data_IF_431735268697
#
_entry.id   IF_431735268697
#
_cell.length_a   1.000
_cell.length_b   1.000
_cell.length_c   1.000
_cell.angle_alpha   90.00
_cell.angle_beta   90.00
_cell.angle_gamma   90.00
#
_symmetry.space_group_name_H-M   'P 1'
#
loop_
_entity.id
_entity.type
_entity.pdbx_description
1 polymer ?
#
# COMPACT_ATOMS: atom_id res chain seq x y z
N UNK A 1 0.11 11.57 6.18
CA UNK A 1 0.34 10.35 6.04
C UNK A 1 -0.57 9.80 4.19
N UNK A 2 -0.53 9.00 4.07
CA UNK A 2 -1.24 9.00 2.77
C UNK A 2 -1.17 7.42 2.42
N UNK A 3 -2.41 6.80 2.99
CA UNK A 3 -3.03 5.28 2.99
C UNK A 3 -2.97 5.08 1.26
N UNK A 4 -2.49 4.32 0.97
CA UNK A 4 -2.46 3.71 -0.77
C UNK A 4 -3.21 2.31 -0.71
N UNK A 5 -4.18 2.50 -1.72
CA UNK A 5 -4.68 0.22 -1.99
C UNK A 5 -4.92 0.69 -3.68
N UNK A 6 -3.72 -0.39 -3.73
CA UNK A 6 -4.13 -0.46 -5.65
C UNK A 6 -5.00 -1.96 -5.60
N UNK A 7 -6.19 -1.60 -6.64
CA UNK A 7 -7.18 -2.54 -6.70
C UNK A 7 -7.31 -3.37 -5.76
N UNK A 8 -8.17 -2.91 -4.69
CA UNK A 8 -9.18 -3.47 -4.23
C UNK A 8 -10.14 -4.59 -4.29
N UNK A 9 -10.51 -5.67 -3.29
CA UNK A 9 -11.26 -6.26 -3.66
C UNK A 9 -13.02 -5.82 -4.36
N UNK A 10 -13.55 -6.37 -5.83
CA UNK A 10 -14.52 -5.84 -6.03
C UNK A 10 -15.73 -6.03 -5.09
N UNK A 11 -15.52 -7.17 -4.42
CA UNK A 11 -16.31 -7.43 -3.27
C UNK A 11 -15.77 -7.90 -1.95
N UNK A 12 -16.78 -7.32 -0.58
CA UNK A 12 -15.93 -7.69 0.52
C UNK A 12 -16.69 -6.10 1.49
N UNK A 13 -16.96 -6.49 2.74
CA UNK A 13 -16.48 -5.35 3.59
C UNK A 13 -16.70 -3.84 3.72
N UNK A 14 -15.02 -3.77 3.24
CA UNK A 14 -14.40 -2.99 3.20
C UNK A 14 -14.58 -1.90 1.41
N UNK A 15 -15.49 -2.95 0.81
CA UNK A 15 -16.11 -2.11 -0.31
C UNK A 15 -16.24 -0.95 -0.48
N UNK A 16 -17.02 -0.23 0.34
CA UNK A 16 -17.50 0.94 0.21
C UNK A 16 -16.57 2.09 1.04
N UNK A 17 -15.47 1.84 1.85
CA UNK A 17 -14.73 3.03 2.28
C UNK A 17 -13.56 2.14 2.46
N UNK A 18 -12.71 1.43 1.75
CA UNK A 18 -11.50 0.65 1.71
C UNK A 18 -10.73 2.20 2.85
N UNK A 19 -10.23 1.48 3.46
CA UNK A 19 -8.86 1.82 4.75
C UNK A 19 -10.00 3.37 5.44
N UNK A 20 -11.03 2.99 5.19
CA UNK A 20 -11.53 3.69 6.00
C UNK A 20 -11.39 3.96 7.69
N UNK A 21 -11.64 2.50 8.06
CA UNK A 21 -11.04 2.00 9.59
C UNK A 21 -9.91 2.24 9.96
N UNK A 22 -9.24 2.18 9.06
CA UNK A 22 -7.37 2.41 9.51
C UNK A 22 -6.79 4.12 9.36
N UNK A 23 -7.68 4.67 8.48
CA UNK A 23 -7.48 6.45 8.84
C UNK A 23 -8.32 6.49 9.65
N UNK A 24 -9.71 6.01 10.39
CA UNK A 24 -10.13 6.63 11.97
C UNK A 24 -9.14 5.77 13.27
N UNK A 25 -8.55 4.79 13.11
CA UNK A 25 -7.42 4.36 13.74
C UNK A 25 -6.39 5.52 14.01
N UNK A 26 -5.90 5.83 12.97
CA UNK A 26 -5.30 6.97 13.04
C UNK A 26 -5.46 8.38 13.80
N UNK A 27 -6.70 8.78 12.98
CA UNK A 27 -7.13 9.90 13.37
C UNK A 27 -7.32 9.95 14.89
N UNK A 28 -7.61 8.66 15.82
CA UNK A 28 -7.97 8.87 17.23
C UNK A 28 -6.06 8.90 17.79
N UNK A 29 -5.42 8.31 17.15
CA UNK A 29 -3.61 8.47 17.27
C UNK A 29 -3.34 10.23 17.28
N UNK A 30 -4.35 10.83 16.68
CA UNK A 30 -3.60 12.22 16.13
C UNK A 30 -2.58 12.44 14.91
N UNK A 31 -2.97 11.23 14.16
CA UNK A 31 -2.40 11.20 12.56
C UNK A 31 -3.49 11.66 11.49
N UNK A 32 -3.46 12.64 10.59
CA UNK A 32 -3.89 13.14 9.76
C UNK A 32 -3.54 12.15 8.89
N UNK A 33 -4.64 10.82 8.09
CA UNK A 33 -4.34 10.35 6.71
C UNK A 33 -5.71 10.28 5.75
N UNK A 34 -4.78 10.05 4.57
CA UNK A 34 -5.86 9.89 3.59
C UNK A 34 -5.84 8.90 2.57
N UNK A 35 -6.71 8.69 2.27
CA UNK A 35 -6.98 6.99 1.22
C UNK A 35 -6.45 7.51 -0.09
N UNK A 36 -5.51 6.88 -0.51
CA UNK A 36 -5.54 6.75 -2.01
C UNK A 36 -6.28 5.29 -2.72
N UNK A 37 -6.88 5.25 -3.29
CA UNK A 37 -7.54 3.90 -3.88
C UNK A 37 -7.00 3.96 -5.53
N UNK A 38 -6.28 3.46 -5.82
CA UNK A 38 -5.40 3.53 -7.29
C UNK A 38 -5.73 1.99 -7.88
N UNK A 39 -6.17 2.39 -9.26
CA UNK A 39 -6.78 1.24 -10.55
C UNK A 39 -5.15 1.29 -10.63
N UNK A 40 -4.24 -0.08 -11.08
CA UNK A 40 -3.20 -0.24 -11.28
C UNK A 40 -3.13 -0.12 -13.26
N UNK A 41 -4.23 -0.36 -13.89
CA UNK A 41 -4.74 -0.37 -15.21
C UNK A 41 -3.82 -1.47 -15.85
N UNK A 42 -3.24 -2.65 -15.16
CA UNK A 42 -2.37 -3.43 -16.10
C UNK A 42 -0.97 -3.17 -15.69
N UNK A 43 -0.77 -1.99 -15.09
CA UNK A 43 0.77 -2.09 -14.42
C UNK A 43 0.77 -3.16 -13.35
N UNK A 44 2.39 -3.01 -12.93
CA UNK A 44 2.61 -3.92 -11.75
C UNK A 44 2.73 -2.92 -10.44
N UNK A 45 2.08 -4.02 -9.70
CA UNK A 45 1.86 -3.26 -8.06
C UNK A 45 2.93 -2.35 -8.00
N UNK A 46 4.26 -2.99 -7.84
CA UNK A 46 5.34 -2.19 -7.79
C UNK A 46 5.68 -0.59 -8.39
N UNK A 47 5.47 -0.93 -9.95
CA UNK A 47 5.74 0.22 -10.82
C UNK A 47 4.12 1.77 -10.47
N UNK A 48 3.30 0.93 -9.89
CA UNK A 48 2.14 1.74 -9.44
C UNK A 48 2.13 2.62 -8.26
N UNK A 49 2.77 1.56 -7.03
CA UNK A 49 3.06 2.25 -5.62
C UNK A 49 4.50 3.40 -5.93
N UNK A 50 5.68 2.92 -6.61
CA UNK A 50 7.13 3.71 -7.19
C UNK A 50 5.84 5.27 -7.81
N UNK A 51 5.39 5.31 -8.89
CA UNK A 51 4.91 6.14 -9.47
C UNK A 51 3.92 7.04 -8.33
N UNK A 52 3.47 6.56 -7.83
CA UNK A 52 3.03 7.12 -6.58
C UNK A 52 3.14 7.97 -5.50
N UNK A 53 4.21 7.00 -5.31
CA UNK A 53 5.40 7.79 -4.21
C UNK A 53 6.00 9.16 -4.88
N UNK A 54 6.32 9.22 -5.59
CA UNK A 54 6.91 9.69 -6.27
C UNK A 54 6.41 11.03 -6.81
N UNK A 55 4.81 11.38 -7.20
CA UNK A 55 3.84 11.96 -7.63
C UNK A 55 3.64 12.90 -6.41
N UNK A 56 3.20 12.05 -4.88
CA UNK A 56 3.52 12.52 -3.88
C UNK A 56 4.39 12.96 -3.44
N UNK A 57 5.61 13.07 -3.55
CA UNK A 57 7.29 13.31 -2.94
C UNK A 57 7.25 12.81 -1.77
N UNK A 58 7.01 11.52 -1.39
CA UNK A 58 7.10 10.21 -0.23
C UNK A 58 8.21 10.45 0.10
N UNK A 59 8.86 10.83 0.91
CA UNK A 59 10.10 10.57 2.10
C UNK A 59 10.14 8.90 2.21
N UNK A 60 9.38 7.82 2.40
CA UNK A 60 9.40 6.87 2.91
C UNK A 60 8.03 6.00 2.42
N UNK A 61 8.30 4.79 2.35
CA UNK A 61 7.41 3.73 2.09
C UNK A 61 7.19 2.29 2.94
N UNK A 62 6.24 3.01 3.70
CA UNK A 62 5.56 1.72 4.66
C UNK A 62 4.95 0.76 4.33
N UNK A 63 5.79 -0.58 4.58
CA UNK A 63 4.61 -2.05 3.87
C UNK A 63 4.84 -2.34 5.04
N UNK A 64 3.23 -2.48 5.50
CA UNK A 64 2.72 -4.00 6.35
C UNK A 64 2.17 -5.11 5.80
N UNK A 65 2.89 -6.40 6.22
CA UNK A 65 2.11 -7.43 5.37
C UNK A 65 0.52 -7.66 6.20
N UNK A 66 0.15 -6.47 5.77
CA UNK A 66 -1.62 -6.65 6.41
C UNK A 66 -2.05 -7.98 5.71
N UNK A 67 -2.36 -8.82 6.62
CA UNK A 67 -3.33 -10.04 6.80
C UNK A 67 -4.03 -10.31 5.26
N UNK A 68 -3.94 -10.51 4.76
CA UNK A 68 -4.67 -11.77 3.10
C UNK A 68 -3.60 -13.17 3.21
N UNK A 69 -2.72 -13.61 2.80
CA UNK A 69 -2.44 -14.71 3.51
C UNK A 69 -0.75 -14.98 3.40
N UNK A 70 -0.89 -14.89 5.27
CA UNK A 70 0.66 -15.59 5.72
C UNK A 70 1.35 -16.87 4.89
N UNK A 71 0.45 -16.98 3.70
CA UNK A 71 0.52 -18.64 3.33
C UNK A 71 1.21 -18.09 1.99
N UNK A 72 1.11 -16.89 1.88
CA UNK A 72 1.47 -17.00 0.10
C UNK A 72 2.96 -16.07 0.01
N UNK A 73 3.48 -16.09 1.35
CA UNK A 73 4.91 -14.62 1.50
C UNK A 73 5.91 -15.41 1.74
N UNK A 74 5.81 -16.37 1.77
CA UNK A 74 7.23 -17.47 2.06
C UNK A 74 8.43 -17.61 0.81
N UNK A 75 8.36 -16.67 -0.29
CA UNK A 75 9.50 -16.53 -1.19
C UNK A 75 9.00 -14.95 -1.66
N UNK A 76 9.62 -13.96 -1.24
CA UNK A 76 9.81 -11.94 -1.28
C UNK A 76 8.31 -12.18 -3.17
N UNK A 77 7.52 -12.17 -3.19
CA UNK A 77 6.53 -12.39 -4.16
C UNK A 77 7.10 -11.68 -4.93
N UNK A 78 7.12 -11.64 -6.38
CA UNK A 78 6.96 -10.88 -7.67
C UNK A 78 7.07 -8.83 -7.55
N UNK A 79 6.11 -8.59 -6.85
CA UNK A 79 6.20 -7.39 -6.26
C UNK A 79 6.94 -6.88 -5.62
N UNK A 80 7.23 -7.03 -4.45
CA UNK A 80 7.89 -6.83 -2.99
C UNK A 80 9.48 -7.24 -3.84
N UNK A 81 9.44 -8.03 -4.51
CA UNK A 81 11.23 -7.84 -5.11
C UNK A 81 11.52 -7.22 -6.09
N UNK A 82 10.18 -6.83 -6.92
CA UNK A 82 10.54 -5.77 -8.00
C UNK A 82 10.65 -4.08 -7.43
N UNK A 83 10.15 -3.98 -5.90
CA UNK A 83 10.00 -2.81 -5.78
C UNK A 83 11.30 -2.65 -4.76
N UNK A 84 11.90 -3.78 -4.32
CA UNK A 84 12.87 -3.65 -3.42
C UNK A 84 14.34 -3.13 -4.67
N UNK A 85 14.25 -3.42 -6.00
CA UNK A 85 15.04 -4.01 -6.55
C UNK A 85 15.58 -2.19 -7.64
N UNK A 86 14.59 -1.87 -7.42
CA UNK A 86 14.62 -0.39 -8.61
C UNK A 86 13.76 0.88 -7.83
N UNK A 87 13.88 0.92 -6.80
CA UNK A 87 13.14 1.86 -6.01
C UNK A 87 14.09 3.04 -5.13
N UNK A 88 13.77 3.99 -5.70
CA UNK A 88 14.18 5.49 -5.43
C UNK A 88 13.81 6.19 -4.44
N UNK A 89 12.54 5.58 -3.28
CA UNK A 89 12.41 5.98 -1.82
C UNK A 89 12.35 5.08 -1.23
N UNK A 90 13.28 5.25 0.07
CA UNK A 90 13.31 4.49 1.40
C UNK A 90 12.06 3.30 1.57
N UNK A 91 12.23 2.46 1.68
CA UNK A 91 11.61 1.13 2.05
C UNK A 91 11.21 1.18 3.45
N UNK A 92 10.14 1.22 4.29
CA UNK A 92 10.23 0.46 5.32
C UNK A 92 9.66 -0.99 5.65
N UNK A 93 10.02 -2.09 5.18
CA UNK A 93 9.32 -3.26 6.14
C UNK A 93 8.98 -3.36 7.13
N UNK A 94 7.60 -4.06 7.75
CA UNK A 94 7.17 -5.04 8.73
C UNK A 94 6.40 -6.06 8.59
N UNK A 95 7.16 -6.97 9.32
CA UNK A 95 6.63 -8.57 9.58
C UNK A 95 6.24 -8.69 10.24
#
# INVERSE_FOLDING_TARGET
MNVVIIDPPSHGQERSDPGGLLTTMMARHGVKAEVSVIASGGAGVAQTLQRHARDKAADLLVMGAYSHSRLRQAILGGTTRSLLADTKTPIFMMH
#
